data_IF_563025245579
#
_entry.id   IF_563025245579
#
_cell.length_a   1.000
_cell.length_b   1.000
_cell.length_c   1.000
_cell.angle_alpha   90.00
_cell.angle_beta   90.00
_cell.angle_gamma   90.00
#
_symmetry.space_group_name_H-M   'P 1'
#
loop_
_entity.id
_entity.type
_entity.pdbx_description
1 polymer ?
#
# COMPACT_ATOMS: atom_id res chain seq x y z
N UNK A 1 56.91 37.14 59.83
CA UNK A 1 56.30 35.78 60.34
C UNK A 1 54.91 35.74 59.13
N UNK A 2 54.64 34.81 58.43
CA UNK A 2 53.97 35.09 57.52
C UNK A 2 53.49 33.62 57.53
N UNK A 3 52.21 33.32 57.67
CA UNK A 3 51.07 32.15 57.77
C UNK A 3 50.37 32.10 56.53
N UNK A 4 51.45 30.97 55.72
CA UNK A 4 51.01 30.31 54.54
C UNK A 4 49.23 29.55 54.61
N UNK A 5 48.43 29.99 54.35
CA UNK A 5 47.11 28.53 54.24
C UNK A 5 47.13 28.20 53.05
N UNK A 6 46.99 26.18 53.32
CA UNK A 6 46.76 25.69 52.04
C UNK A 6 45.64 25.77 51.99
N UNK A 7 44.71 25.53 51.07
CA UNK A 7 43.76 25.53 50.45
C UNK A 7 43.31 24.02 49.94
N UNK A 8 42.78 22.88 50.27
CA UNK A 8 42.10 22.27 49.60
C UNK A 8 41.17 21.96 49.12
N UNK A 9 41.58 22.55 47.30
CA UNK A 9 40.32 21.71 46.96
C UNK A 9 40.17 20.74 45.65
N UNK A 10 38.83 20.13 46.42
CA UNK A 10 38.00 18.70 46.36
C UNK A 10 37.83 18.81 45.33
N UNK A 11 38.00 17.73 44.26
CA UNK A 11 37.69 17.68 42.79
C UNK A 11 36.10 16.27 42.95
N UNK A 12 35.18 16.77 43.15
CA UNK A 12 33.88 15.93 42.34
C UNK A 12 33.84 15.27 41.34
N UNK A 13 34.48 13.76 41.06
CA UNK A 13 34.41 13.33 39.66
C UNK A 13 32.83 13.08 39.88
N UNK A 14 31.76 13.92 39.26
CA UNK A 14 30.56 13.34 38.56
C UNK A 14 30.74 11.97 37.68
N UNK A 15 30.85 10.78 37.99
CA UNK A 15 30.15 9.65 36.85
C UNK A 15 29.03 9.91 36.00
N UNK A 16 28.95 10.41 35.23
CA UNK A 16 27.78 9.92 34.34
C UNK A 16 27.69 8.69 33.81
N UNK A 17 26.72 7.74 34.69
CA UNK A 17 26.17 6.18 34.08
C UNK A 17 25.69 6.91 32.62
N UNK A 18 26.06 6.88 30.90
CA UNK A 18 25.64 6.95 30.44
C UNK A 18 24.40 5.37 30.64
N UNK A 19 23.28 5.43 30.47
CA UNK A 19 22.54 4.13 30.71
C UNK A 19 22.36 4.21 28.72
N UNK A 20 22.97 2.98 28.45
CA UNK A 20 22.54 1.96 27.29
C UNK A 20 20.92 2.11 27.32
N UNK A 21 20.26 2.56 26.65
CA UNK A 21 18.38 2.45 26.10
C UNK A 21 19.07 1.57 25.11
N UNK A 22 19.59 0.15 25.44
CA UNK A 22 19.15 -0.97 24.07
C UNK A 22 17.75 -1.02 23.85
N UNK A 23 17.67 -0.41 22.74
CA UNK A 23 16.02 -0.67 22.38
C UNK A 23 15.72 -2.05 21.99
N UNK A 24 15.02 -2.97 22.78
CA UNK A 24 14.64 -3.97 22.36
C UNK A 24 14.00 -3.85 21.48
N UNK A 25 14.69 -4.50 19.94
CA UNK A 25 13.97 -5.08 18.44
C UNK A 25 12.91 -5.60 19.44
N UNK A 26 11.75 -5.57 19.18
CA UNK A 26 10.10 -6.31 19.86
C UNK A 26 10.44 -7.89 18.36
N UNK A 27 10.35 -8.91 19.23
CA UNK A 27 10.57 -9.82 18.07
C UNK A 27 8.79 -9.73 17.28
N UNK A 28 9.73 -9.44 15.67
CA UNK A 28 8.10 -9.63 15.20
C UNK A 28 7.75 -11.06 15.08
N UNK A 29 6.14 -11.49 15.84
CA UNK A 29 6.09 -12.22 15.70
C UNK A 29 5.02 -12.42 14.01
N UNK A 30 6.10 -13.08 12.88
CA UNK A 30 5.56 -13.24 11.93
C UNK A 30 4.11 -13.80 11.50
N UNK A 31 2.99 -13.37 10.53
CA UNK A 31 2.21 -13.55 10.23
C UNK A 31 1.91 -14.90 10.03
N UNK A 32 0.88 -15.83 10.29
CA UNK A 32 1.21 -17.13 9.98
C UNK A 32 0.13 -17.65 9.04
N UNK A 33 -1.22 -17.07 9.00
CA UNK A 33 -2.42 -17.53 8.04
C UNK A 33 -2.99 -15.84 7.04
N UNK A 34 -2.39 -16.07 6.34
CA UNK A 34 -2.60 -15.06 5.15
C UNK A 34 -3.65 -15.22 4.09
N UNK A 35 -4.92 -14.34 3.73
CA UNK A 35 -5.52 -14.89 2.47
C UNK A 35 -5.58 -13.79 1.94
N UNK A 36 -5.53 -12.96 0.51
CA UNK A 36 -5.60 -11.92 -0.47
C UNK A 36 -6.77 -11.98 -1.23
N UNK A 37 -7.58 -11.44 -1.03
CA UNK A 37 -8.51 -12.00 -2.30
C UNK A 37 -8.79 -10.40 -2.94
N UNK A 38 -8.90 -10.47 -4.62
CA UNK A 38 -9.04 -9.38 -5.25
C UNK A 38 -10.68 -9.39 -5.38
N UNK A 39 -10.99 -7.73 -5.12
CA UNK A 39 -12.94 -7.65 -4.82
C UNK A 39 -12.67 -6.40 -6.11
N UNK A 40 -11.95 -5.35 -7.31
CA UNK A 40 -12.19 -4.70 -7.56
C UNK A 40 -10.69 -4.89 -8.82
N UNK A 41 -10.74 -5.08 -9.78
CA UNK A 41 -9.94 -4.56 -10.85
C UNK A 41 -10.07 -4.68 -12.18
N UNK A 42 -9.61 -4.48 -12.89
CA UNK A 42 -9.99 -4.49 -14.65
C UNK A 42 -10.68 -5.82 -15.21
N UNK A 43 -10.30 -6.69 -14.41
CA UNK A 43 -10.64 -8.47 -15.41
C UNK A 43 -11.57 -8.98 -14.40
N UNK A 44 -13.03 -9.22 -14.47
CA UNK A 44 -13.73 -9.65 -13.93
C UNK A 44 -14.39 -11.36 -14.72
N UNK A 45 -14.85 -11.73 -14.54
CA UNK A 45 -15.47 -13.23 -14.93
C UNK A 45 -16.99 -13.69 -14.27
N UNK A 46 -17.97 -14.14 -14.89
CA UNK A 46 -19.29 -14.47 -14.55
C UNK A 46 -20.18 -13.12 -14.04
N UNK A 47 -20.78 -14.00 -12.68
CA UNK A 47 -21.40 -12.62 -12.49
C UNK A 47 -20.99 -11.28 -11.65
N UNK A 48 -19.56 -11.11 -11.36
CA UNK A 48 -18.59 -10.45 -10.94
C UNK A 48 -18.54 -9.04 -11.87
N UNK A 49 -18.08 -8.07 -11.49
CA UNK A 49 -17.73 -6.96 -12.14
C UNK A 49 -16.58 -6.35 -12.19
N UNK A 50 -15.96 -6.13 -13.66
CA UNK A 50 -14.46 -5.10 -13.68
C UNK A 50 -14.69 -3.63 -13.63
N UNK A 51 -13.70 -2.63 -13.37
CA UNK A 51 -14.06 -1.53 -13.45
C UNK A 51 -12.03 -1.23 -13.25
N UNK A 52 -11.95 0.02 -13.77
CA UNK A 52 -10.88 0.53 -13.76
C UNK A 52 -10.55 1.38 -12.41
N UNK A 53 -10.13 0.13 -11.68
CA UNK A 53 -10.40 0.54 -10.10
C UNK A 53 -9.62 -0.99 -9.29
N UNK A 54 -9.20 -0.74 -8.04
CA UNK A 54 -8.47 -1.78 -7.21
C UNK A 54 -9.14 -1.82 -5.77
N UNK A 55 -9.83 -2.99 -5.61
CA UNK A 55 -9.64 -3.02 -4.33
C UNK A 55 -8.89 -4.64 -4.03
N UNK A 56 -8.79 -5.17 -2.62
CA UNK A 56 -8.47 -6.40 -2.08
C UNK A 56 -8.62 -6.69 -0.68
N UNK A 57 -9.35 -7.12 -0.14
CA UNK A 57 -9.87 -7.93 1.09
C UNK A 57 -8.01 -8.49 1.70
N UNK A 58 -7.82 -8.22 2.89
CA UNK A 58 -6.50 -8.70 2.96
C UNK A 58 -7.18 -9.29 4.65
N UNK A 59 -6.67 -10.55 4.67
CA UNK A 59 -7.13 -11.22 5.64
C UNK A 59 -5.99 -12.11 6.57
N UNK A 60 -5.69 -11.62 7.76
CA UNK A 60 -4.21 -12.50 8.76
C UNK A 60 -4.16 -12.44 9.90
N UNK A 61 -4.13 -13.32 10.13
CA UNK A 61 -4.22 -13.87 11.84
C UNK A 61 -5.51 -13.54 12.49
N UNK A 62 -7.18 -13.54 11.89
CA UNK A 62 -8.17 -13.29 12.18
C UNK A 62 -8.10 -11.85 12.48
N UNK A 63 -7.43 -10.84 11.37
CA UNK A 63 -7.15 -9.31 11.45
C UNK A 63 -8.04 -9.28 9.81
N UNK A 64 -8.82 -8.29 9.39
CA UNK A 64 -9.31 -8.03 8.04
C UNK A 64 -8.90 -6.55 7.75
N UNK A 65 -7.70 -6.04 6.59
CA UNK A 65 -7.73 -5.35 6.00
C UNK A 65 -8.04 -5.04 4.96
N UNK A 66 -9.52 -3.52 3.97
CA UNK A 66 -9.29 -3.72 3.11
C UNK A 66 -8.32 -2.55 2.74
N UNK A 67 -7.57 -2.99 1.23
CA UNK A 67 -6.59 -2.42 0.69
C UNK A 67 -7.54 -1.68 -0.86
N UNK A 68 -7.59 -0.45 -0.49
CA UNK A 68 -8.36 0.18 -1.71
C UNK A 68 -9.92 -0.43 -1.49
N UNK A 69 -10.54 0.75 -2.36
CA UNK A 69 -11.93 0.62 -1.98
C UNK A 69 -12.74 0.65 -3.77
N UNK A 70 -11.93 0.55 -4.63
CA UNK A 70 -12.55 0.95 -6.30
C UNK A 70 -12.77 2.06 -6.39
N UNK A 71 -13.02 1.97 -7.82
CA UNK A 71 -13.80 2.92 -8.44
C UNK A 71 -15.44 3.72 -8.54
N UNK A 72 -16.38 2.85 -8.66
CA UNK A 72 -17.46 2.65 -8.18
C UNK A 72 -18.19 2.49 -7.35
N UNK A 73 -19.65 2.96 -7.02
CA UNK A 73 -19.73 3.04 -5.05
C UNK A 73 -20.21 1.72 -4.81
N UNK A 74 -20.30 0.94 -6.13
CA UNK A 74 -21.37 -0.77 -5.78
C UNK A 74 -20.23 -1.95 -5.66
N UNK A 75 -19.11 -1.48 -6.85
CA UNK A 75 -18.16 -2.45 -7.23
C UNK A 75 -18.08 -3.79 -6.02
N UNK A 76 -17.28 -3.52 -5.00
CA UNK A 76 -16.65 -3.69 -4.17
C UNK A 76 -17.92 -4.75 -3.67
N UNK A 77 -19.24 -3.86 -3.18
CA UNK A 77 -20.01 -4.83 -2.51
C UNK A 77 -20.50 -5.96 -2.82
N UNK A 78 -20.57 -5.46 -4.67
CA UNK A 78 -21.42 -6.58 -5.10
C UNK A 78 -20.62 -7.21 -5.41
N UNK A 79 -19.13 -7.25 -5.77
CA UNK A 79 -18.41 -8.23 -6.16
C UNK A 79 -18.09 -9.13 -4.88
N UNK A 80 -17.98 -8.63 -3.46
CA UNK A 80 -17.91 -9.71 -2.44
C UNK A 80 -19.18 -10.43 -2.06
N UNK A 81 -20.43 -9.91 -2.74
CA UNK A 81 -21.86 -10.73 -1.89
C UNK A 81 -21.87 -11.54 -3.17
N UNK A 82 -21.21 -11.63 -4.65
CA UNK A 82 -21.17 -12.36 -5.43
C UNK A 82 -20.23 -13.86 -4.93
N UNK A 83 -19.43 -13.57 -4.48
CA UNK A 83 -18.10 -14.34 -4.12
C UNK A 83 -17.82 -14.37 -2.97
N UNK A 84 -18.79 -14.88 -2.26
CA UNK A 84 -19.43 -14.91 -0.66
C UNK A 84 -18.19 -14.54 0.04
N UNK A 85 -17.76 -13.12 0.09
CA UNK A 85 -16.69 -12.55 0.71
C UNK A 85 -17.33 -11.79 1.82
N UNK A 86 -16.95 -12.11 3.28
CA UNK A 86 -17.99 -11.44 4.39
C UNK A 86 -16.84 -10.05 4.34
N UNK A 87 -17.04 -8.99 4.13
CA UNK A 87 -16.34 -7.32 4.33
C UNK A 87 -17.11 -7.53 6.09
N UNK A 88 -17.83 -7.84 6.66
CA UNK A 88 -18.07 -7.06 8.11
C UNK A 88 -16.84 -7.33 9.08
N UNK A 89 -16.00 -7.86 8.73
CA UNK A 89 -14.74 -7.83 10.10
C UNK A 89 -13.87 -7.06 9.50
N UNK A 90 -13.97 -5.91 8.39
CA UNK A 90 -12.82 -5.04 8.05
C UNK A 90 -13.52 -3.54 8.70
N UNK A 91 -12.22 -3.49 9.80
CA UNK A 91 -12.19 -2.52 10.78
C UNK A 91 -11.29 -1.13 10.41
N UNK A 92 -10.14 -1.74 9.12
CA UNK A 92 -9.25 -0.76 8.96
C UNK A 92 -9.19 -0.75 7.42
N UNK A 93 -9.28 0.54 6.64
CA UNK A 93 -8.93 0.74 5.23
C UNK A 93 -7.62 1.64 5.29
N UNK A 94 -6.81 0.87 3.94
CA UNK A 94 -5.48 1.07 3.85
C UNK A 94 -5.93 1.82 2.30
N UNK A 95 -5.63 3.41 2.20
CA UNK A 95 -5.63 3.73 0.81
C UNK A 95 -4.54 4.25 0.14
N UNK A 96 -4.44 3.31 -0.77
CA UNK A 96 -2.57 3.34 -1.73
C UNK A 96 -2.07 5.14 -1.99
N UNK A 97 -3.30 5.80 -2.36
CA UNK A 97 -3.11 7.13 -2.99
C UNK A 97 -4.67 7.76 -3.27
N UNK A 98 -4.07 9.01 -3.64
CA UNK A 98 -5.65 9.93 -3.50
C UNK A 98 -6.64 9.50 -4.51
N UNK A 99 -5.81 8.81 -5.77
CA UNK A 99 -6.65 8.88 -6.91
C UNK A 99 -7.88 8.02 -6.96
N UNK A 100 -9.21 8.30 -7.42
CA UNK A 100 -10.13 8.58 -7.38
C UNK A 100 -10.98 7.04 -7.56
N UNK A 101 -9.71 6.16 -8.82
CA UNK A 101 -10.45 4.72 -8.99
C UNK A 101 -9.83 3.77 -7.48
N UNK A 102 -9.21 4.24 -6.19
CA UNK A 102 -8.56 3.68 -5.48
C UNK A 102 -9.88 3.72 -4.27
N UNK A 103 -10.77 5.11 -4.26
CA UNK A 103 -11.14 5.16 -2.88
C UNK A 103 -12.59 5.96 -2.86
N UNK A 104 -13.31 5.94 -4.65
CA UNK A 104 -14.96 6.39 -4.47
C UNK A 104 -15.72 5.48 -3.73
N UNK A 105 -15.30 4.13 -3.94
CA UNK A 105 -16.05 3.44 -3.27
C UNK A 105 -16.26 3.05 -1.89
N UNK A 106 -15.78 3.82 -1.35
CA UNK A 106 -15.29 4.22 0.55
C UNK A 106 -16.44 4.68 0.84
N UNK A 107 -17.01 5.70 0.63
CA UNK A 107 -18.20 6.16 1.38
C UNK A 107 -19.23 5.22 1.13
N UNK A 108 -19.85 4.89 0.06
CA UNK A 108 -20.82 4.04 0.04
C UNK A 108 -20.49 2.24 0.40
N UNK A 109 -19.43 2.33 0.49
CA UNK A 109 -19.13 0.46 1.31
C UNK A 109 -19.32 1.09 2.84
N UNK A 110 -18.57 2.40 3.63
CA UNK A 110 -19.34 2.28 4.93
C UNK A 110 -20.23 2.42 5.54
N UNK A 111 -21.30 2.88 4.73
CA UNK A 111 -23.41 3.13 4.62
C UNK A 111 -23.37 1.83 5.07
N UNK A 112 -22.91 0.95 3.47
CA UNK A 112 -23.44 -0.06 3.55
C UNK A 112 -22.93 -1.42 4.84
N UNK A 113 -21.75 -1.72 4.97
CA UNK A 113 -21.30 -2.25 6.46
C UNK A 113 -21.74 -1.54 7.32
N UNK A 114 -22.22 -0.41 7.93
CA UNK A 114 -22.70 0.10 8.94
C UNK A 114 -23.81 -0.20 9.26
N UNK A 115 -24.22 -0.52 8.02
CA UNK A 115 -25.78 -0.87 8.39
C UNK A 115 -26.00 -2.32 9.09
N UNK A 116 -25.53 -3.74 9.22
CA UNK A 116 -25.20 -4.68 9.47
C UNK A 116 -24.07 -4.97 10.52
N UNK A 117 -22.47 -4.00 10.75
CA UNK A 117 -21.91 -3.54 11.43
C UNK A 117 -21.46 -1.93 12.16
N UNK A 118 -22.10 -1.75 13.10
CA UNK A 118 -22.11 -0.17 13.18
C UNK A 118 -20.45 -0.19 13.20
N UNK A 119 -19.60 -1.35 13.72
CA UNK A 119 -18.11 -0.71 13.92
C UNK A 119 -17.08 -1.57 12.94
N UNK A 120 -17.84 -1.31 11.34
CA UNK A 120 -17.39 -1.99 10.39
C UNK A 120 -16.58 -0.13 10.17
N UNK A 121 -15.43 -0.55 9.45
CA UNK A 121 -14.33 0.66 9.08
C UNK A 121 -14.26 1.99 10.14
N UNK A 122 -13.32 1.71 11.57
CA UNK A 122 -13.12 2.57 12.20
C UNK A 122 -11.87 3.74 12.14
N UNK A 123 -10.81 2.58 10.85
CA UNK A 123 -9.83 3.96 10.70
C UNK A 123 -9.73 3.85 9.14
N UNK A 124 -9.17 5.10 8.56
CA UNK A 124 -8.41 4.85 7.26
C UNK A 124 -7.16 5.18 7.46
N UNK A 125 -6.50 4.53 6.77
CA UNK A 125 -4.78 4.83 6.71
C UNK A 125 -4.29 5.57 5.40
N UNK A 126 -3.47 6.60 5.53
CA UNK A 126 -3.24 6.86 4.31
C UNK A 126 -1.94 7.65 4.65
N UNK A 127 -0.93 7.95 3.00
CA UNK A 127 0.37 8.92 3.70
C UNK A 127 0.37 10.02 3.52
N UNK A 128 1.10 10.69 4.26
CA UNK A 128 1.03 12.06 4.03
C UNK A 128 0.90 12.68 2.78
N UNK A 129 0.36 13.74 2.42
CA UNK A 129 0.44 14.28 1.58
C UNK A 129 -0.88 13.84 0.57
N UNK A 130 -1.85 12.78 0.82
CA UNK A 130 -2.96 12.32 0.66
C UNK A 130 -3.92 13.91 0.26
N UNK A 131 -3.95 14.39 1.03
CA UNK A 131 -5.30 15.21 1.17
C UNK A 131 -4.77 16.33 0.65
N UNK A 132 -3.58 17.07 0.10
CA UNK A 132 -2.76 17.71 -0.62
C UNK A 132 -3.78 18.19 -1.37
N UNK A 133 -4.25 19.70 -2.12
CA UNK A 133 -4.66 20.26 -3.21
C UNK A 133 -4.15 20.06 -4.44
N UNK A 134 -5.01 19.27 -5.13
CA UNK A 134 -4.32 18.95 -6.50
C UNK A 134 -5.46 19.54 -7.54
N UNK A 135 -4.61 19.58 -8.92
CA UNK A 135 -5.96 20.42 -10.22
C UNK A 135 -4.97 19.23 -11.05
N UNK A 136 -5.68 19.16 -12.17
CA UNK A 136 -5.82 18.73 -13.50
C UNK A 136 -5.79 19.19 -14.89
N UNK A 137 -5.06 19.56 -15.78
CA UNK A 137 -5.11 20.11 -16.69
C UNK A 137 -6.89 20.29 -17.53
N UNK A 138 -7.66 20.99 -17.16
CA UNK A 138 -8.75 20.59 -18.60
C UNK A 138 -9.11 21.82 -19.37
N UNK A 139 -9.08 21.89 -21.07
CA UNK A 139 -8.88 22.79 -21.66
C UNK A 139 -8.15 23.67 -21.88
N UNK A 140 -8.35 24.98 -21.49
CA UNK A 140 -6.53 25.95 -21.20
C UNK A 140 -6.62 26.45 -19.70
N UNK A 141 -7.36 25.62 -18.79
CA UNK A 141 -7.02 25.98 -17.64
C UNK A 141 -7.08 24.63 -16.96
N UNK A 142 -7.33 24.64 -15.31
CA UNK A 142 -7.02 23.58 -14.39
C UNK A 142 -8.68 23.39 -13.50
N UNK A 143 -8.58 22.32 -13.32
CA UNK A 143 -10.19 21.61 -11.81
C UNK A 143 -9.47 21.12 -11.02
N UNK A 144 -9.91 20.91 -9.90
CA UNK A 144 -9.38 21.07 -8.55
C UNK A 144 -9.64 19.15 -8.67
N UNK A 145 -8.80 18.28 -8.32
CA UNK A 145 -9.05 17.28 -8.63
C UNK A 145 -9.09 16.20 -7.57
N UNK A 146 -8.39 16.69 -6.67
CA UNK A 146 -8.34 15.70 -4.92
C UNK A 146 -10.00 16.00 -4.13
N UNK A 147 -10.86 14.90 -4.42
CA UNK A 147 -12.10 14.66 -4.07
C UNK A 147 -12.16 14.64 -2.62
N UNK A 148 -11.22 13.63 -2.15
CA UNK A 148 -10.41 12.99 -0.76
C UNK A 148 -11.12 14.33 0.35
N UNK A 149 -10.09 15.57 0.01
CA UNK A 149 -10.55 16.41 1.07
C UNK A 149 -11.73 16.45 1.45
N UNK A 150 -13.21 16.59 0.68
CA UNK A 150 -14.11 16.55 1.22
C UNK A 150 -14.68 15.45 1.65
N UNK A 151 -14.41 14.53 0.76
CA UNK A 151 -14.93 12.96 1.71
C UNK A 151 -14.44 13.00 2.92
N UNK A 152 -13.33 13.16 3.04
CA UNK A 152 -12.62 13.43 4.68
C UNK A 152 -13.50 13.95 5.52
N UNK A 153 -14.38 15.09 5.33
CA UNK A 153 -15.14 15.30 6.43
C UNK A 153 -16.41 14.89 6.59
N UNK A 154 -16.57 14.04 5.53
CA UNK A 154 -17.79 13.12 5.65
C UNK A 154 -17.64 11.98 6.33
N UNK A 155 -16.34 11.10 6.42
CA UNK A 155 -15.67 10.46 7.01
C UNK A 155 -15.70 10.60 8.88
N UNK A 156 -15.16 11.60 8.86
CA UNK A 156 -14.74 11.97 10.32
C UNK A 156 -15.84 12.32 10.91
N UNK A 157 -17.10 12.98 10.59
CA UNK A 157 -18.46 13.14 10.64
C UNK A 157 -19.41 12.17 10.92
N UNK A 158 -18.90 10.65 9.97
CA UNK A 158 -19.18 9.33 10.55
C UNK A 158 -18.36 8.99 11.76
N UNK A 159 -17.45 8.95 12.54
CA UNK A 159 -16.59 8.89 13.47
C UNK A 159 -15.43 8.16 12.81
N UNK A 160 -15.39 8.15 11.83
CA UNK A 160 -14.05 6.98 11.05
C UNK A 160 -13.01 8.40 11.62
N UNK A 161 -11.74 7.48 12.02
CA UNK A 161 -10.61 8.17 12.58
C UNK A 161 -9.57 7.90 11.20
N UNK A 162 -9.12 9.08 10.70
CA UNK A 162 -7.97 9.17 9.64
C UNK A 162 -6.74 9.33 10.18
N UNK A 163 -6.01 8.76 9.84
CA UNK A 163 -4.41 8.76 10.07
C UNK A 163 -3.44 8.63 9.35
N UNK A 164 -2.82 9.64 9.15
CA UNK A 164 -2.09 10.15 8.31
C UNK A 164 -0.23 9.46 8.79
N UNK A 165 0.73 9.23 7.92
CA UNK A 165 1.61 8.43 8.01
C UNK A 165 2.79 9.28 7.63
N UNK A 166 3.82 9.72 7.80
CA UNK A 166 5.14 10.10 7.17
C UNK A 166 6.05 9.15 6.78
N UNK A 167 6.41 7.91 7.88
CA UNK A 167 7.02 7.39 8.03
C UNK A 167 6.74 5.55 7.95
N UNK A 168 7.08 4.34 7.58
CA UNK A 168 7.00 3.11 7.73
C UNK A 168 6.37 2.86 9.20
N UNK A 169 5.21 2.31 9.26
CA UNK A 169 4.63 1.89 10.58
C UNK A 169 3.37 0.75 10.64
N UNK A 170 3.73 -0.31 11.92
CA UNK A 170 2.62 -1.07 11.95
C UNK A 170 1.69 -0.64 12.50
N UNK A 171 0.41 -1.20 11.61
CA UNK A 171 -1.08 -0.70 11.99
C UNK A 171 -1.86 -1.84 13.03
N UNK A 172 -1.28 -3.02 12.65
CA UNK A 172 -1.91 -4.16 13.04
C UNK A 172 -0.88 -5.35 13.60
N UNK A 173 -0.93 -6.27 13.80
CA UNK A 173 0.80 -7.31 14.51
C UNK A 173 0.79 -7.49 13.20
N UNK A 174 1.86 -7.43 12.31
CA UNK A 174 2.91 -7.78 11.15
C UNK A 174 2.57 -6.47 10.29
N UNK A 175 1.38 -6.30 10.40
CA UNK A 175 0.96 -5.53 9.08
C UNK A 175 1.16 -3.86 8.74
N UNK A 176 1.82 -3.73 8.13
CA UNK A 176 2.56 -2.28 7.84
C UNK A 176 2.05 -1.59 6.77
N UNK A 177 2.43 -0.21 6.78
CA UNK A 177 1.99 0.46 5.84
C UNK A 177 3.13 1.46 5.70
N UNK A 178 3.60 1.78 4.99
CA UNK A 178 4.88 2.18 4.13
C UNK A 178 5.30 3.84 4.53
N UNK A 179 4.37 4.39 4.49
CA UNK A 179 4.14 5.65 4.20
C UNK A 179 4.66 6.50 2.81
N UNK A 180 5.17 7.54 2.96
CA UNK A 180 5.83 8.06 1.38
C UNK A 180 6.63 7.33 1.28
N UNK A 181 6.86 6.40 0.34
CA UNK A 181 7.83 5.89 -0.75
C UNK A 181 9.38 6.47 -0.95
N UNK A 182 10.18 5.93 -0.78
CA UNK A 182 11.52 6.92 -1.35
C UNK A 182 11.52 6.36 -2.42
N UNK A 183 12.27 7.28 -3.27
CA UNK A 183 12.10 7.26 -4.93
C UNK A 183 13.98 7.34 -5.26
N UNK A 184 14.53 6.12 -5.73
CA UNK A 184 16.26 6.03 -6.02
C UNK A 184 16.07 5.71 -7.41
N UNK A 185 15.18 5.46 -7.90
CA UNK A 185 15.49 5.34 -9.66
C UNK A 185 13.97 5.94 -10.42
N UNK A 186 14.46 6.13 -11.47
CA UNK A 186 13.41 7.09 -12.48
C UNK A 186 12.74 6.20 -12.97
N UNK A 187 11.24 5.49 -12.14
CA UNK A 187 10.58 4.70 -12.63
C UNK A 187 9.23 5.24 -13.48
N UNK A 188 9.23 6.19 -13.23
CA UNK A 188 7.92 6.96 -13.19
C UNK A 188 7.97 8.31 -13.99
N UNK A 189 7.19 8.19 -14.99
CA UNK A 189 7.26 9.66 -15.91
C UNK A 189 5.86 10.44 -15.28
N UNK A 190 5.33 11.66 -15.04
CA UNK A 190 4.21 12.18 -14.06
C UNK A 190 3.95 13.41 -15.33
N UNK A 191 2.52 12.98 -15.73
CA UNK A 191 1.77 13.89 -16.12
C UNK A 191 1.71 15.33 -16.22
N UNK A 192 0.74 16.52 -16.43
CA UNK A 192 0.67 17.54 -16.37
C UNK A 192 -0.05 18.26 -14.69
N UNK A 193 -0.63 17.10 -14.18
CA UNK A 193 -1.32 17.56 -12.91
C UNK A 193 -0.33 17.96 -11.98
N UNK A 194 -1.37 18.89 -11.13
CA UNK A 194 0.00 19.74 -10.40
C UNK A 194 -0.74 19.72 -8.70
N UNK A 195 0.22 19.81 -7.85
CA UNK A 195 -0.58 20.19 -6.58
C UNK A 195 0.34 21.35 -5.96
N UNK A 196 -0.43 21.96 -4.71
CA UNK A 196 -0.07 22.83 -3.62
C UNK A 196 0.60 22.42 -2.69
N UNK A 197 1.84 22.92 -2.55
CA UNK A 197 2.73 22.38 -1.69
C UNK A 197 3.69 23.89 -0.95
N UNK A 198 3.45 24.30 0.29
CA UNK A 198 3.81 25.23 0.54
C UNK A 198 3.24 26.84 -0.22
N UNK A 199 2.21 26.82 -0.50
CA UNK A 199 1.43 27.87 -1.39
C UNK A 199 2.42 28.42 -3.09
N UNK A 200 2.74 27.10 -3.37
CA UNK A 200 3.24 27.20 -4.71
C UNK A 200 2.45 25.92 -5.61
N UNK A 201 2.22 25.80 -6.57
CA UNK A 201 1.71 25.04 -7.64
C UNK A 201 2.92 24.16 -8.03
N UNK A 202 3.57 22.72 -7.75
CA UNK A 202 4.15 22.30 -8.32
C UNK A 202 3.52 21.02 -9.07
N UNK A 203 4.72 19.84 -9.96
CA UNK A 203 4.14 18.87 -11.05
C UNK A 203 3.66 18.31 -9.46
N UNK A 204 2.49 17.57 -9.79
CA UNK A 204 2.18 16.44 -9.06
C UNK A 204 3.12 14.85 -9.13
N UNK A 205 3.73 14.65 -8.25
CA UNK A 205 4.57 13.14 -8.28
C UNK A 205 3.91 12.01 -7.25
N UNK A 206 2.67 12.78 -6.79
CA UNK A 206 1.83 11.50 -6.18
C UNK A 206 2.54 11.21 -5.27
N UNK A 207 3.02 11.91 -4.15
CA UNK A 207 4.39 11.45 -2.78
C UNK A 207 3.63 10.86 -1.68
N UNK A 208 2.09 10.66 -1.91
CA UNK A 208 1.44 9.67 -0.94
C UNK A 208 0.86 8.45 -1.43
N UNK A 209 1.72 7.89 -2.72
CA UNK A 209 2.48 6.90 -2.93
C UNK A 209 2.41 5.60 -1.66
N UNK A 210 1.84 4.91 -0.94
CA UNK A 210 2.02 4.03 -0.29
C UNK A 210 1.76 2.58 -0.33
N UNK A 211 2.26 1.75 0.00
CA UNK A 211 2.12 0.46 0.39
C UNK A 211 1.72 -0.20 1.30
N UNK A 212 0.83 -1.62 1.22
CA UNK A 212 0.81 -2.27 2.60
C UNK A 212 1.57 -3.94 2.71
N UNK A 213 2.32 -3.81 3.78
CA UNK A 213 3.33 -4.76 3.48
C UNK A 213 3.07 -5.66 4.70
N UNK A 214 3.08 -6.80 4.93
CA UNK A 214 2.65 -8.33 5.85
C UNK A 214 3.89 -9.01 5.74
N UNK A 215 4.36 -9.20 7.39
CA UNK A 215 5.38 -10.16 7.57
C UNK A 215 5.25 -11.72 7.59
N UNK A 216 5.45 -11.86 7.07
CA UNK A 216 5.15 -13.27 7.29
C UNK A 216 7.18 -14.41 7.55
N UNK A 217 7.10 -15.41 7.51
CA UNK A 217 8.56 -16.56 7.75
C UNK A 217 8.84 -16.72 6.31
N UNK A 218 8.20 -16.69 5.21
CA UNK A 218 8.68 -16.97 4.05
C UNK A 218 9.48 -15.32 2.99
N UNK A 219 8.88 -14.43 3.67
CA UNK A 219 9.10 -13.02 3.06
C UNK A 219 8.02 -12.15 3.05
N UNK A 220 7.81 -11.29 2.37
CA UNK A 220 6.79 -10.27 2.79
C UNK A 220 5.92 -10.19 1.93
N UNK A 221 4.86 -10.24 1.80
CA UNK A 221 3.17 -10.09 1.22
C UNK A 221 2.96 -8.40 0.87
N UNK A 222 3.47 -7.98 -0.06
CA UNK A 222 3.02 -6.53 -0.89
C UNK A 222 2.29 -5.74 -1.51
N UNK A 223 1.46 -5.57 -1.14
CA UNK A 223 0.22 -4.73 -2.09
C UNK A 223 0.42 -3.29 -2.13
N UNK A 224 0.73 -3.28 -3.79
CA UNK A 224 0.56 -2.08 -4.32
C UNK A 224 -0.73 -1.49 -4.93
N UNK A 225 -1.28 -0.23 -4.91
CA UNK A 225 -2.18 0.74 -5.28
C UNK A 225 -1.80 0.48 -6.86
N UNK A 226 -1.15 1.55 -7.31
CA UNK A 226 -0.64 2.01 -8.74
C UNK A 226 0.49 2.02 -8.88
N UNK A 227 1.33 1.97 -7.72
CA UNK A 227 2.84 1.75 -7.55
C UNK A 227 3.35 2.74 -8.24
N UNK A 228 3.14 4.25 -8.19
CA UNK A 228 3.34 6.00 -8.47
C UNK A 228 4.66 5.70 -8.18
N UNK A 229 5.10 5.41 -7.43
CA UNK A 229 6.24 5.56 -6.63
C UNK A 229 7.41 4.97 -7.49
N UNK A 230 7.20 4.15 -8.21
CA UNK A 230 7.46 3.02 -9.18
C UNK A 230 7.60 1.85 -7.99
N UNK A 231 7.60 0.61 -8.67
CA UNK A 231 7.44 -0.71 -8.14
C UNK A 231 8.71 -1.12 -7.48
N UNK A 232 10.07 -0.96 -7.93
CA UNK A 232 11.71 -1.08 -7.77
C UNK A 232 11.59 -0.56 -6.28
N UNK A 233 11.76 0.91 -6.42
CA UNK A 233 11.57 1.92 -5.14
C UNK A 233 10.77 1.31 -3.88
N UNK A 234 9.30 0.86 -4.31
CA UNK A 234 7.98 0.61 -3.10
C UNK A 234 8.95 -0.92 -2.45
N UNK A 235 9.29 -1.47 -3.29
CA UNK A 235 10.13 -3.27 -2.81
C UNK A 235 11.29 -2.34 -2.40
N UNK A 236 12.04 -2.06 -2.40
CA UNK A 236 13.40 -1.93 -1.86
C UNK A 236 13.39 -0.56 -0.86
N UNK A 237 11.94 -0.06 -0.55
CA UNK A 237 12.09 0.92 0.37
C UNK A 237 11.13 -0.01 1.15
N UNK A 238 10.57 -1.13 1.15
CA UNK A 238 10.33 -2.22 2.49
C UNK A 238 11.21 -3.04 3.13
N UNK A 239 12.19 -3.46 1.91
CA UNK A 239 12.86 -4.08 2.56
C UNK A 239 14.08 -3.39 3.25
N UNK A 240 14.81 -2.11 3.12
CA UNK A 240 15.35 -0.81 3.86
C UNK A 240 14.73 -0.55 4.88
N UNK A 241 13.60 -0.14 4.64
CA UNK A 241 12.98 0.75 6.06
C UNK A 241 12.07 -0.27 7.27
N UNK A 242 11.26 -1.51 6.37
CA UNK A 242 10.44 -2.12 7.55
C UNK A 242 11.32 -3.19 7.79
N UNK A 243 12.22 -4.11 7.10
CA UNK A 243 12.74 -5.33 7.25
C UNK A 243 13.01 -6.05 5.55
N UNK A 244 14.23 -6.50 5.60
CA UNK A 244 15.37 -6.49 5.04
C UNK A 244 14.91 -8.47 4.15
N UNK A 245 13.63 -9.02 3.96
CA UNK A 245 13.51 -10.03 4.19
C UNK A 245 13.30 -10.08 2.36
N UNK A 246 12.93 -11.02 1.36
CA UNK A 246 12.83 -11.52 0.40
C UNK A 246 11.22 -11.50 0.19
N UNK A 247 11.08 -10.95 -1.20
CA UNK A 247 9.43 -10.34 -1.26
C UNK A 247 8.67 -12.17 -1.57
N UNK A 248 7.76 -12.25 -0.99
CA UNK A 248 7.28 -13.51 -1.19
C UNK A 248 6.00 -13.51 -2.01
N UNK A 249 5.14 -12.36 -2.11
CA UNK A 249 4.57 -12.14 -3.21
C UNK A 249 3.97 -10.58 -3.35
N UNK A 250 3.99 -10.58 -4.21
CA UNK A 250 3.57 -8.91 -5.08
C UNK A 250 2.51 -9.31 -5.54
N UNK A 251 1.80 -8.19 -5.39
CA UNK A 251 -0.09 -7.79 -5.89
C UNK A 251 -0.14 -6.54 -6.12
N UNK A 252 -1.46 -6.10 -6.75
CA UNK A 252 -1.86 -5.26 -7.07
C UNK A 252 -1.70 -4.14 -8.83
N UNK A 253 -1.21 -3.18 -8.86
CA UNK A 253 -1.09 -2.44 -9.55
C UNK A 253 0.47 -2.07 -10.16
N UNK A 254 0.75 -1.80 -10.64
CA UNK A 254 2.73 -1.84 -10.91
C UNK A 254 2.68 -0.41 -12.06
N UNK A 255 1.76 0.09 -12.19
CA UNK A 255 2.10 1.21 -13.54
C UNK A 255 2.55 0.98 -14.57
N UNK A 256 2.85 -0.10 -15.07
CA UNK A 256 3.28 -0.61 -15.91
C UNK A 256 2.75 -0.74 -17.81
N UNK A 257 1.37 -0.70 -17.73
CA UNK A 257 1.03 -0.27 -19.12
C UNK A 257 1.34 0.19 -20.18
N UNK A 258 2.39 1.00 -20.04
CA UNK A 258 2.71 2.57 -21.23
C UNK A 258 4.76 1.62 -21.08
N UNK A 259 4.84 1.00 -20.32
CA UNK A 259 6.32 0.78 -19.98
C UNK A 259 6.80 0.56 -21.33
N UNK A 260 8.28 0.84 -21.53
CA UNK A 260 9.43 0.31 -22.70
C UNK A 260 9.67 -1.04 -22.60
N UNK A 261 9.90 -2.08 -23.50
CA UNK A 261 10.53 -3.00 -23.19
C UNK A 261 11.78 -3.10 -22.50
N UNK A 262 12.39 -2.10 -22.83
CA UNK A 262 13.64 -1.74 -22.02
C UNK A 262 13.72 -1.45 -20.40
N UNK A 263 12.47 -0.85 -19.89
CA UNK A 263 12.03 -0.71 -18.73
C UNK A 263 11.50 -1.97 -18.32
N UNK A 264 10.53 -2.80 -19.01
CA UNK A 264 10.16 -4.07 -18.23
C UNK A 264 11.52 -5.38 -18.10
N UNK A 265 12.57 -5.00 -19.26
CA UNK A 265 13.73 -6.03 -18.78
C UNK A 265 14.28 -5.48 -17.38
N UNK A 266 14.76 -4.04 -17.35
CA UNK A 266 15.26 -3.92 -16.38
C UNK A 266 14.55 -3.89 -14.53
N UNK A 267 12.95 -4.09 -14.84
CA UNK A 267 12.11 -4.07 -13.77
C UNK A 267 11.99 -5.46 -13.36
N UNK A 268 11.81 -6.22 -14.23
CA UNK A 268 11.86 -8.01 -14.16
C UNK A 268 13.34 -8.69 -13.34
N UNK A 269 14.55 -7.38 -13.90
CA UNK A 269 15.92 -7.93 -13.36
C UNK A 269 16.19 -7.62 -11.94
N UNK A 270 15.20 -6.22 -11.92
CA UNK A 270 15.28 -6.00 -10.18
C UNK A 270 14.63 -6.94 -9.57
N UNK A 271 13.34 -6.64 -9.90
CA UNK A 271 12.11 -7.72 -9.14
C UNK A 271 12.77 -9.65 -8.54
N UNK A 272 13.44 -9.80 -9.50
CA UNK A 272 14.51 -11.04 -9.67
C UNK A 272 15.22 -11.40 -8.33
N UNK A 273 15.93 -9.88 -8.22
CA UNK A 273 17.28 -10.18 -7.50
C UNK A 273 16.75 -9.11 -6.02
N UNK A 274 15.54 -8.82 -5.90
CA UNK A 274 14.59 -8.52 -4.58
C UNK A 274 14.20 -9.93 -4.11
N UNK A 275 13.97 -10.97 -4.95
CA UNK A 275 13.66 -12.13 -4.51
C UNK A 275 12.14 -12.31 -4.63
N UNK A 276 11.34 -11.71 -5.84
CA UNK A 276 9.74 -12.02 -6.07
C UNK A 276 9.47 -13.85 -6.08
N UNK A 277 8.76 -14.39 -5.43
CA UNK A 277 8.05 -15.55 -5.74
C UNK A 277 7.02 -15.30 -6.40
N UNK A 278 6.13 -14.95 -5.82
CA UNK A 278 4.53 -14.70 -6.76
C UNK A 278 4.26 -13.48 -6.97
N UNK A 279 3.38 -13.46 -8.46
CA UNK A 279 3.22 -12.25 -8.53
C UNK A 279 1.75 -12.35 -9.09
N UNK A 280 0.52 -11.53 -8.43
CA UNK A 280 -0.65 -11.03 -9.31
C UNK A 280 -1.19 -9.73 -9.05
N UNK A 281 -0.74 -9.52 -10.39
CA UNK A 281 -1.01 -8.29 -10.51
C UNK A 281 -1.76 -7.65 -11.54
N UNK A 282 -2.29 -6.70 -11.87
CA UNK A 282 -3.74 -6.24 -12.70
C UNK A 282 -3.37 -4.42 -12.84
N UNK A 283 -5.16 -4.14 -12.77
CA UNK A 283 -5.57 -3.16 -12.67
C UNK A 283 -4.02 -2.05 -13.94
N UNK A 284 -3.59 -1.05 -13.20
CA UNK A 284 -2.68 -0.22 -14.27
C UNK A 284 -1.28 -0.99 -14.14
N UNK A 285 -1.23 -2.31 -14.28
CA UNK A 285 0.08 -2.75 -14.85
C UNK A 285 -0.12 -2.74 -16.21
N UNK A 286 -1.22 -3.59 -16.64
CA UNK A 286 -1.30 -3.92 -18.09
C UNK A 286 -1.28 -5.93 -18.23
N UNK A 287 -2.02 -6.23 -19.24
CA UNK A 287 -1.69 -7.49 -19.38
C UNK A 287 -0.22 -7.98 -20.02
N UNK A 288 -0.23 -7.06 -21.27
CA UNK A 288 1.12 -7.76 -21.62
C UNK A 288 2.74 -7.34 -20.93
N UNK A 289 2.44 -6.31 -19.82
CA UNK A 289 4.04 -5.57 -18.90
C UNK A 289 3.84 -7.07 -17.76
N UNK A 290 2.59 -7.82 -17.66
CA UNK A 290 2.59 -8.64 -16.44
C UNK A 290 3.14 -9.73 -17.17
N UNK A 291 2.93 -10.35 -18.61
CA UNK A 291 3.21 -11.62 -19.18
C UNK A 291 4.85 -11.35 -19.71
N UNK A 292 5.53 -10.27 -19.21
CA UNK A 292 6.90 -10.02 -19.76
C UNK A 292 7.06 -10.59 -18.43
N UNK A 293 6.84 -9.91 -17.30
CA UNK A 293 6.99 -10.07 -16.19
C UNK A 293 7.66 -11.26 -15.81
N UNK A 294 6.27 -12.19 -15.74
CA UNK A 294 6.30 -13.38 -15.42
C UNK A 294 7.46 -14.48 -16.69
N UNK A 295 7.56 -14.22 -17.35
CA UNK A 295 8.85 -14.58 -18.13
C UNK A 295 10.44 -14.06 -17.86
N UNK A 296 10.67 -12.72 -17.26
CA UNK A 296 11.43 -12.41 -17.16
C UNK A 296 12.37 -12.62 -15.32
N UNK A 297 11.08 -12.96 -14.77
CA UNK A 297 11.22 -14.31 -13.38
C UNK A 297 11.63 -15.14 -13.15
N UNK A 298 11.48 -15.73 -14.23
CA UNK A 298 11.05 -17.19 -14.14
C UNK A 298 9.66 -18.07 -13.40
N UNK A 299 9.25 -17.11 -13.64
CA UNK A 299 8.10 -17.52 -13.17
C UNK A 299 6.83 -18.21 -14.04
N UNK A 300 5.85 -18.92 -13.60
CA UNK A 300 4.93 -19.74 -14.23
C UNK A 300 3.39 -19.29 -14.35
N UNK A 301 3.00 -19.93 -14.80
CA UNK A 301 0.97 -19.46 -14.44
C UNK A 301 0.70 -20.08 -13.05
N UNK A 302 1.86 -20.65 -12.68
CA UNK A 302 1.14 -21.02 -11.10
C UNK A 302 1.70 -19.92 -9.88
N UNK A 303 2.52 -19.37 -10.22
CA UNK A 303 3.13 -18.48 -10.17
C UNK A 303 2.91 -16.58 -9.68
N UNK A 304 2.79 -16.68 -11.20
CA UNK A 304 2.45 -15.11 -11.54
C UNK A 304 0.58 -15.29 -12.44
N UNK A 305 0.18 -14.39 -12.54
CA UNK A 305 -0.99 -14.47 -12.78
C UNK A 305 -1.67 -13.33 -12.94
N UNK A 306 -2.92 -12.60 -13.85
CA UNK A 306 -3.45 -11.98 -13.82
C UNK A 306 -4.49 -11.53 -12.25
N UNK A 307 -4.32 -10.47 -11.82
CA UNK A 307 -5.29 -10.17 -10.28
C UNK A 307 -6.37 -9.63 -10.93
N UNK A 308 -7.42 -10.80 -11.40
CA UNK A 308 -8.56 -10.36 -12.01
C UNK A 308 -9.79 -10.63 -10.45
N UNK A 309 -10.55 -9.76 -10.55
CA UNK A 309 -11.94 -10.13 -9.35
C UNK A 309 -12.15 -11.79 -9.12
N UNK A 310 -11.90 -11.84 -7.56
CA UNK A 310 -11.88 -13.32 -7.18
C UNK A 310 -10.61 -14.16 -6.90
N UNK A 311 -9.56 -13.84 -7.85
CA UNK A 311 -8.35 -14.37 -7.98
C UNK A 311 -8.25 -14.12 -6.56
N UNK A 312 -7.58 -15.37 -5.40
CA UNK A 312 -6.67 -15.16 -4.32
C UNK A 312 -5.33 -15.44 -4.46
N UNK A 313 -4.61 -14.73 -3.22
CA UNK A 313 -3.17 -15.29 -2.75
C UNK A 313 -3.85 -15.79 -1.70
N UNK A 314 -3.05 -16.87 -1.06
CA UNK A 314 -3.14 -18.20 0.24
C UNK A 314 -1.69 -18.20 0.67
N UNK A 315 -1.34 -17.97 1.80
CA UNK A 315 -0.06 -18.21 2.30
C UNK A 315 0.25 -19.15 2.64
N UNK A 316 1.42 -20.18 1.48
CA UNK A 316 1.27 -21.49 1.80
C UNK A 316 1.02 -22.71 0.48
N UNK A 317 0.09 -21.69 -0.24
CA UNK A 317 -0.39 -22.21 -1.29
C UNK A 317 -0.23 -21.38 -2.67
N UNK A 318 -0.15 -20.67 -2.31
CA UNK A 318 0.22 -19.31 -3.39
C UNK A 318 -0.76 -19.06 -4.05
N UNK A 319 -0.79 -18.87 -5.79
CA UNK A 319 -1.76 -17.82 -6.36
C UNK A 319 -2.92 -18.66 -6.63
N UNK A 320 -4.30 -18.57 -6.52
CA UNK A 320 -5.33 -19.72 -6.82
C UNK A 320 -6.02 -18.11 -8.02
N UNK A 321 -5.63 -18.53 -9.24
CA UNK A 321 -6.28 -17.75 -10.40
C UNK A 321 -7.87 -17.73 -10.57
N UNK A 322 -9.28 -17.17 -10.94
CA UNK A 322 -9.89 -17.19 -11.39
C UNK A 322 -10.09 -17.41 -13.03
N UNK A 323 -10.66 -17.93 -13.48
CA UNK A 323 -10.83 -19.10 -15.01
C UNK A 323 -10.20 -18.27 -15.94
N UNK A 324 -10.59 -16.57 -15.61
CA UNK A 324 -10.12 -15.79 -17.33
C UNK A 324 -8.75 -15.18 -16.50
N UNK A 325 -8.18 -15.65 -15.27
CA UNK A 325 -6.68 -15.40 -15.03
C UNK A 325 -5.60 -16.65 -15.46
N UNK A 326 -5.88 -17.53 -15.53
CA UNK A 326 -5.81 -18.68 -15.74
C UNK A 326 -4.45 -18.69 -17.19
#
# INVERSE_FOLDING_TARGET
MLRFILGLTALYLISVCAADVSAKSSKKNPTQEVQVTILSSNLANGATVGEWGLSALVEADGKCVLFDAGRHPDTVIRNAKVLNVDLTCVTDVVLSHFHFDHNTGLLPLLEDLRASNPKAIQRVHVASGFFLRRQYPQGDGFVDWNQMIDVRKKLEAAGVKIIEYNKPTEILPSIWVSGPVTRTHDEQKYGKARMLVDGKWVQDNVPDSQVLTILTDKGHIVLLGCGHSGVVNALEHVQSKIDNAPIHALMGGLHLFNASDEMLGWTADKLRNIGVQHLMAGHCTGIEPLMRLRTGLNLTRKTAVVGAVGSKFVYGEGVRPTSIAM
#
